data_IF_612648469837
#
_entry.id   IF_612648469837
#
_cell.length_a   1.000
_cell.length_b   1.000
_cell.length_c   1.000
_cell.angle_alpha   90.00
_cell.angle_beta   90.00
_cell.angle_gamma   90.00
#
_symmetry.space_group_name_H-M   'P 1'
#
loop_
_entity.id
_entity.type
_entity.pdbx_description
1 polymer ?
#
# COMPACT_ATOMS: atom_id res chain seq x y z
N UNK A 1 17.26 8.03 3.45
CA UNK A 1 16.86 7.22 1.97
C UNK A 1 15.36 7.88 2.18
N UNK A 2 14.79 8.20 1.11
CA UNK A 2 13.33 8.47 1.12
C UNK A 2 12.80 7.57 1.33
N UNK A 3 11.09 7.61 2.21
CA UNK A 3 10.94 6.73 2.42
C UNK A 3 9.36 6.30 1.45
N UNK A 4 9.22 5.03 1.30
CA UNK A 4 8.62 4.92 -0.24
C UNK A 4 7.39 4.31 0.61
N UNK A 5 6.12 4.69 -0.35
CA UNK A 5 4.93 5.03 -0.35
C UNK A 5 4.49 3.59 -1.04
N UNK A 6 3.82 2.79 -0.24
CA UNK A 6 3.33 1.19 -0.97
C UNK A 6 1.74 1.04 -1.43
N UNK A 7 2.45 0.97 -2.44
CA UNK A 7 0.54 0.85 -3.66
C UNK A 7 0.36 -0.66 -3.18
N UNK A 8 -0.74 -0.87 -3.32
CA UNK A 8 -1.59 -2.12 -3.52
C UNK A 8 -2.38 -1.47 -5.16
N UNK A 9 -2.00 -2.56 -6.16
CA UNK A 9 -2.59 -2.73 -7.55
C UNK A 9 -2.68 -3.58 -7.45
N UNK A 10 -3.84 -3.67 -8.62
CA UNK A 10 -4.18 -5.26 -9.59
C UNK A 10 -3.04 -5.54 -10.42
N UNK A 11 -2.79 -6.89 -9.74
CA UNK A 11 -1.65 -7.71 -10.73
C UNK A 11 -1.56 -9.14 -11.69
N UNK A 12 -1.48 -9.51 -12.75
CA UNK A 12 -2.10 -10.61 -13.43
C UNK A 12 -3.60 -11.48 -12.67
N UNK A 13 -4.55 -10.96 -12.55
CA UNK A 13 -6.00 -11.40 -11.57
C UNK A 13 -6.37 -11.66 -10.09
N UNK A 14 -4.81 -10.81 -9.22
CA UNK A 14 -5.03 -10.47 -8.14
C UNK A 14 -4.68 -9.50 -7.54
N UNK A 15 -3.86 -9.15 -6.22
CA UNK A 15 -3.39 -7.95 -5.74
C UNK A 15 -1.81 -7.95 -5.71
N UNK A 16 -1.37 -7.01 -5.57
CA UNK A 16 0.08 -6.89 -5.25
C UNK A 16 0.18 -5.66 -4.63
N UNK A 17 1.56 -5.77 -3.34
CA UNK A 17 2.09 -4.63 -3.18
C UNK A 17 3.49 -4.06 -3.51
N UNK A 18 3.20 -2.94 -4.38
CA UNK A 18 4.47 -2.36 -5.05
C UNK A 18 5.23 -1.07 -4.19
N UNK A 19 6.19 -1.07 -4.23
CA UNK A 19 6.74 0.36 -3.20
C UNK A 19 6.99 1.56 -4.32
N UNK A 20 6.83 2.91 -4.39
CA UNK A 20 6.61 3.74 -4.98
C UNK A 20 7.75 3.55 -5.56
N UNK A 21 8.21 4.33 -7.33
CA UNK A 21 9.14 4.09 -7.97
C UNK A 21 9.63 3.00 -8.13
N UNK A 22 9.25 1.35 -7.34
CA UNK A 22 9.71 0.08 -7.79
C UNK A 22 9.33 -0.26 -9.32
N UNK A 23 10.33 -1.22 -9.55
CA UNK A 23 9.81 -1.88 -11.19
C UNK A 23 9.20 -3.03 -10.71
N UNK A 24 9.49 -3.75 -9.54
CA UNK A 24 9.11 -5.10 -9.40
C UNK A 24 7.85 -4.89 -7.79
N UNK A 25 7.20 -5.65 -7.79
CA UNK A 25 6.11 -6.27 -6.38
C UNK A 25 6.97 -6.74 -5.46
N UNK A 26 6.86 -6.14 -4.18
CA UNK A 26 7.34 -6.56 -3.03
C UNK A 26 6.39 -7.96 -2.58
N UNK A 27 5.22 -8.02 -3.02
CA UNK A 27 4.16 -9.19 -2.63
C UNK A 27 2.91 -9.61 -3.48
N UNK A 28 2.86 -10.27 -4.02
CA UNK A 28 1.05 -11.08 -4.33
C UNK A 28 0.58 -11.83 -3.60
N UNK A 29 -0.82 -11.43 -4.04
CA UNK A 29 -1.77 -11.52 -2.74
C UNK A 29 -3.19 -11.92 -3.45
N UNK A 30 -3.80 -13.16 -3.12
CA UNK A 30 -5.49 -13.51 -3.72
C UNK A 30 -6.31 -12.40 -3.59
N UNK A 31 -6.35 -11.31 -2.67
CA UNK A 31 -7.37 -10.57 -2.27
C UNK A 31 -6.51 -9.38 -2.33
N UNK A 32 -7.65 -7.93 -2.45
CA UNK A 32 -7.00 -6.46 -2.23
C UNK A 32 -6.96 -6.46 -0.36
N UNK A 33 -7.27 -6.97 0.34
CA UNK A 33 -7.45 -7.21 1.77
C UNK A 33 -6.01 -7.35 2.63
N UNK A 34 -5.66 -8.81 1.77
CA UNK A 34 -4.63 -9.20 2.26
C UNK A 34 -3.42 -8.64 2.02
N UNK A 35 -3.38 -8.13 0.73
CA UNK A 35 -2.71 -7.27 -0.25
C UNK A 35 -2.39 -5.75 0.71
N UNK A 36 -3.68 -5.31 1.35
CA UNK A 36 -3.47 -3.84 1.73
C UNK A 36 -2.93 -4.07 3.11
N UNK A 37 -3.53 -5.29 4.17
CA UNK A 37 -2.79 -6.03 5.24
C UNK A 37 -1.03 -5.76 5.45
N UNK A 38 -0.84 -6.86 4.37
CA UNK A 38 1.14 -6.43 3.92
C UNK A 38 1.39 -5.53 3.83
N UNK A 39 1.26 -4.50 2.48
CA UNK A 39 1.34 -2.85 2.67
C UNK A 39 1.12 -2.03 3.85
N UNK A 40 0.12 -2.27 4.49
CA UNK A 40 0.07 -1.42 5.97
C UNK A 40 1.09 -1.74 6.53
N UNK A 41 1.49 -3.14 7.37
CA UNK A 41 2.94 -3.77 7.71
C UNK A 41 4.30 -2.86 7.47
N UNK A 42 4.31 -3.20 6.00
CA UNK A 42 5.16 -1.91 5.05
C UNK A 42 5.31 -0.62 5.88
N UNK A 43 4.05 -0.13 5.52
CA UNK A 43 4.15 1.34 5.66
C UNK A 43 4.35 1.52 7.35
N UNK A 44 3.82 1.10 8.24
CA UNK A 44 4.02 1.69 9.12
C UNK A 44 5.43 1.28 9.43
N UNK A 45 6.21 0.15 9.50
CA UNK A 45 7.44 0.19 9.57
C UNK A 45 8.47 1.59 8.76
N UNK A 46 7.95 1.67 7.65
CA UNK A 46 8.75 2.68 6.81
C UNK A 46 8.40 4.10 7.16
N UNK A 47 7.20 3.95 7.84
CA UNK A 47 6.71 5.59 8.33
C UNK A 47 6.14 6.41 7.43
N UNK A 48 5.84 5.77 6.20
CA UNK A 48 4.91 6.20 5.29
C UNK A 48 3.26 5.90 4.49
N UNK A 49 2.87 5.88 3.44
CA UNK A 49 1.29 6.00 3.08
C UNK A 49 1.48 4.76 2.49
N UNK A 50 0.35 3.93 2.73
CA UNK A 50 -0.45 3.00 1.86
C UNK A 50 -1.80 3.63 0.74
N UNK A 51 -1.47 3.55 -0.55
CA UNK A 51 -2.52 3.64 -1.56
C UNK A 51 -2.94 2.60 -2.36
N UNK A 52 -4.15 2.47 -2.09
CA UNK A 52 -5.28 1.12 -2.66
C UNK A 52 -5.46 1.64 -3.90
N UNK A 53 -5.39 1.07 -4.81
CA UNK A 53 -5.91 0.90 -5.79
C UNK A 53 -7.28 0.20 -6.52
N UNK A 54 -8.13 0.81 -7.05
CA UNK A 54 -9.22 -0.59 -7.54
C UNK A 54 -8.56 -1.28 -8.94
N UNK A 55 -9.25 -2.27 -9.22
CA UNK A 55 -8.93 -3.17 -10.17
C UNK A 55 -8.91 -2.46 -11.54
N UNK A 56 -9.73 -0.92 -11.63
CA UNK A 56 -9.60 -0.29 -12.57
C UNK A 56 -8.52 0.51 -12.89
N UNK A 57 -7.53 0.82 -11.86
CA UNK A 57 -5.77 1.18 -11.60
C UNK A 57 -6.35 2.70 -10.96
N UNK A 58 -7.28 2.96 -10.57
CA UNK A 58 -7.50 4.71 -9.94
C UNK A 58 -7.54 3.93 -8.39
N UNK A 59 -7.36 5.49 -7.34
CA UNK A 59 -7.15 5.34 -6.48
C UNK A 59 -8.54 5.03 -5.54
N UNK A 60 -8.93 4.11 -5.23
CA UNK A 60 -9.86 3.93 -3.96
C UNK A 60 -9.72 4.77 -3.03
N UNK A 61 -8.35 4.50 -2.29
CA UNK A 61 -8.34 4.44 -0.87
C UNK A 61 -6.66 5.13 -0.49
N UNK A 62 -6.38 5.85 0.55
CA UNK A 62 -5.33 5.81 1.47
C UNK A 62 -4.90 6.23 2.95
N UNK A 63 -4.01 5.44 3.24
CA UNK A 63 -3.88 5.27 4.67
C UNK A 63 -2.00 5.99 4.93
N UNK A 64 -2.04 6.99 5.48
CA UNK A 64 -0.82 7.84 6.01
C UNK A 64 -0.58 6.94 7.60
N UNK A 65 0.88 6.48 7.67
CA UNK A 65 1.55 6.20 8.69
C UNK A 65 2.80 7.07 8.68
N UNK A 66 2.97 8.22 8.39
CA UNK A 66 3.67 9.04 9.04
C UNK A 66 3.95 9.52 9.88
N UNK A 67 5.05 10.12 10.59
CA UNK A 67 4.26 11.06 11.86
C UNK A 67 3.75 12.05 11.59
N UNK A 68 1.91 11.64 12.03
CA UNK A 68 0.95 11.98 12.16
C UNK A 68 0.55 12.49 13.54
N UNK A 69 0.86 13.75 14.31
CA UNK A 69 0.09 14.06 15.38
C UNK A 69 -1.00 13.45 15.72
N UNK A 70 -2.13 13.33 14.46
CA UNK A 70 -3.31 12.98 14.70
C UNK A 70 -3.59 11.93 14.10
N UNK A 71 -3.46 10.25 14.71
CA UNK A 71 -3.63 9.09 14.08
C UNK A 71 -5.24 9.11 14.33
N UNK A 72 -6.02 8.69 13.00
CA UNK A 72 -7.21 8.81 12.62
C UNK A 72 -8.06 7.27 13.98
N UNK A 73 -9.05 7.68 14.22
CA UNK A 73 -9.79 7.17 15.58
C UNK A 73 -10.25 5.76 14.79
N UNK A 74 -10.14 4.63 15.43
CA UNK A 74 -10.27 3.16 14.82
C UNK A 74 -12.26 3.62 15.73
#
# INVERSE_FOLDING_TARGET
>A
MTRKNQHVVPHNGEWAVRGAGNQRVTSTHGTQADAAAAARKIAINQQSEVVIHRPNGQIRDKDSYGRDPFPPRG
#
